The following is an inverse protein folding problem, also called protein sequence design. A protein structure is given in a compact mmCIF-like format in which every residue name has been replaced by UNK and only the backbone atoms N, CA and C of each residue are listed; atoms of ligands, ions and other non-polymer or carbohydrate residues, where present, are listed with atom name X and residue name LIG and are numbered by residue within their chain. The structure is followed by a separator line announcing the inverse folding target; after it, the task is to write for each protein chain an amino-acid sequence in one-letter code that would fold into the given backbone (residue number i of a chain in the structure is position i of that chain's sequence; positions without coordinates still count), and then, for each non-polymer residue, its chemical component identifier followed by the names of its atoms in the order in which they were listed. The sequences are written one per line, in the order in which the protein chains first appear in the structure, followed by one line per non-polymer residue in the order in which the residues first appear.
data_IF_587369728979
#
_entry.id   IF_587369728979
#
_cell.length_a   1.000
_cell.length_b   1.000
_cell.length_c   1.000
_cell.angle_alpha   90.00
_cell.angle_beta   90.00
_cell.angle_gamma   90.00
#
_symmetry.space_group_name_H-M   'P 1'
#
loop_
_entity.id
_entity.type
_entity.pdbx_description
1 polymer ?
#
# COMPACT_ATOMS: atom_id res chain seq x y z
N UNK A 1 18.37 -16.82 2.24
CA UNK A 1 17.51 -16.94 1.31
C UNK A 1 16.98 -18.22 0.70
N UNK A 2 15.76 -18.66 0.69
CA UNK A 2 15.44 -19.89 -0.28
C UNK A 2 15.49 -19.67 -1.53
N UNK A 3 16.52 -21.11 -1.97
CA UNK A 3 16.86 -21.12 -3.59
C UNK A 3 15.83 -20.76 -4.62
N UNK A 4 14.80 -21.00 -4.52
CA UNK A 4 13.58 -20.49 -5.53
C UNK A 4 13.62 -18.49 -5.79
N UNK A 5 13.51 -18.58 -3.91
CA UNK A 5 12.94 -16.83 -3.87
C UNK A 5 14.24 -15.86 -4.86
N UNK A 6 15.41 -16.59 -4.36
CA UNK A 6 16.97 -16.21 -4.64
C UNK A 6 16.51 -16.39 -6.37
N UNK A 7 16.12 -17.26 -7.25
CA UNK A 7 15.80 -17.66 -8.35
C UNK A 7 14.81 -16.60 -8.89
N UNK A 8 13.89 -16.34 -8.47
CA UNK A 8 12.87 -15.35 -8.84
C UNK A 8 12.92 -14.35 -8.15
N UNK A 9 14.33 -13.33 -7.86
CA UNK A 9 14.58 -11.73 -7.69
C UNK A 9 15.57 -12.15 -8.65
N UNK A 10 17.21 -12.91 -9.05
CA UNK A 10 17.71 -12.81 -10.41
C UNK A 10 16.65 -12.09 -11.73
N UNK A 11 16.14 -13.41 -12.20
CA UNK A 11 15.45 -12.65 -12.92
C UNK A 11 14.34 -11.26 -12.60
N UNK A 12 13.72 -10.81 -12.01
CA UNK A 12 13.26 -10.11 -12.06
C UNK A 12 14.37 -8.90 -11.94
N UNK A 13 15.34 -8.48 -11.07
CA UNK A 13 16.48 -7.94 -11.03
C UNK A 13 17.01 -7.62 -12.47
N UNK A 14 17.64 -8.25 -13.36
CA UNK A 14 17.88 -9.01 -14.49
C UNK A 14 17.10 -7.97 -15.65
N UNK A 15 15.70 -8.17 -15.35
CA UNK A 15 14.39 -7.64 -16.43
C UNK A 15 14.80 -5.90 -16.33
N UNK A 16 15.37 -5.49 -14.91
CA UNK A 16 15.37 -4.14 -14.49
C UNK A 16 16.61 -3.51 -14.88
N UNK A 17 17.55 -4.81 -15.56
CA UNK A 17 18.57 -4.07 -16.03
C UNK A 17 19.84 -4.11 -14.86
N UNK A 18 19.45 -4.70 -13.61
CA UNK A 18 20.54 -4.42 -12.59
C UNK A 18 20.93 -6.01 -11.83
N UNK A 19 21.92 -6.15 -10.96
CA UNK A 19 22.28 -7.60 -10.17
C UNK A 19 21.21 -7.68 -8.38
N UNK A 20 20.90 -8.60 -7.98
CA UNK A 20 20.37 -8.64 -6.62
C UNK A 20 21.41 -7.84 -5.26
N UNK A 21 23.12 -7.93 -5.96
CA UNK A 21 23.83 -7.10 -5.11
C UNK A 21 23.55 -5.66 -5.59
N UNK A 22 23.70 -4.41 -6.57
CA UNK A 22 23.09 -3.63 -7.12
C UNK A 22 21.65 -2.97 -6.36
N UNK A 23 20.86 -4.09 -6.05
CA UNK A 23 19.72 -3.92 -5.75
C UNK A 23 19.33 -4.27 -4.29
N UNK A 24 20.36 -4.71 -3.41
CA UNK A 24 20.56 -4.68 -1.94
C UNK A 24 21.18 -3.37 -1.26
N UNK A 25 22.00 -2.85 -2.28
CA UNK A 25 23.03 -1.85 -1.82
C UNK A 25 22.47 -0.93 -1.78
N UNK A 26 21.15 -0.45 -2.65
CA UNK A 26 19.90 0.61 -2.98
C UNK A 26 19.25 0.28 -1.71
N UNK A 27 18.77 -0.86 -1.45
CA UNK A 27 17.65 -1.26 -0.34
C UNK A 27 18.54 -0.37 1.58
N UNK A 28 19.84 -0.91 1.17
CA UNK A 28 20.84 -0.61 2.20
C UNK A 28 20.66 1.13 2.51
N UNK A 29 21.26 1.74 1.28
CA UNK A 29 21.38 3.29 1.70
C UNK A 29 20.27 3.69 1.38
N UNK A 30 19.01 3.37 1.26
CA UNK A 30 17.83 3.70 1.44
C UNK A 30 17.46 3.26 2.52
N UNK A 31 17.30 2.63 3.36
CA UNK A 31 17.29 2.42 4.63
C UNK A 31 17.93 3.19 5.91
N UNK A 32 19.16 3.20 5.29
CA UNK A 32 20.08 4.12 6.28
C UNK A 32 19.26 5.46 5.87
N UNK A 33 19.13 6.00 5.18
CA UNK A 33 19.04 7.68 4.53
C UNK A 33 17.34 7.88 5.38
N UNK A 34 16.89 6.92 5.43
CA UNK A 34 15.61 7.11 6.15
C UNK A 34 15.27 7.04 7.38
N UNK A 35 15.88 6.20 7.98
CA UNK A 35 16.30 5.82 9.28
C UNK A 35 14.70 4.45 10.02
N UNK A 36 14.49 4.05 8.26
CA UNK A 36 13.26 2.28 8.94
C UNK A 36 13.55 1.79 7.45
N UNK A 37 12.38 0.80 7.28
CA UNK A 37 12.38 -0.12 6.12
C UNK A 37 12.22 0.92 5.33
N UNK A 38 12.16 1.33 3.68
CA UNK A 38 11.73 1.63 2.79
C UNK A 38 10.86 0.89 1.86
N UNK A 39 9.89 0.23 2.68
CA UNK A 39 9.04 -0.24 1.86
C UNK A 39 8.27 -0.86 3.18
N UNK A 40 6.66 -0.37 2.67
CA UNK A 40 5.61 -0.86 4.10
C UNK A 40 5.67 -2.39 4.45
N UNK A 41 5.75 -2.67 5.39
CA UNK A 41 5.83 -4.22 5.66
C UNK A 41 4.17 -4.40 6.18
N UNK A 42 3.51 -5.28 5.36
CA UNK A 42 2.31 -5.57 5.20
C UNK A 42 1.79 -6.90 4.90
N UNK A 43 0.64 -7.80 5.52
CA UNK A 43 1.03 -9.32 4.89
C UNK A 43 -0.39 -9.01 3.65
N UNK A 44 -0.62 -7.59 2.82
CA UNK A 44 -1.36 -7.67 2.04
C UNK A 44 -2.91 -7.55 2.36
N UNK A 45 -3.23 -7.89 3.03
CA UNK A 45 -4.80 -8.60 3.37
C UNK A 45 -5.20 -7.09 4.35
N UNK A 46 -5.76 -6.37 4.51
CA UNK A 46 -6.62 -5.26 4.98
C UNK A 46 -7.01 -5.62 6.55
N UNK A 47 -6.76 -5.13 7.29
CA UNK A 47 -7.16 -5.69 8.77
C UNK A 47 -9.01 -6.09 8.72
N UNK A 48 -10.04 -6.67 8.94
CA UNK A 48 -11.14 -6.92 9.18
C UNK A 48 -12.14 -5.65 9.11
N UNK A 49 -11.45 -4.61 10.10
CA UNK A 49 -12.07 -3.31 10.07
C UNK A 49 -11.77 -2.62 8.66
N UNK A 50 -10.42 -2.86 8.30
CA UNK A 50 -10.39 -1.86 6.98
C UNK A 50 -11.30 -3.02 5.77
N UNK A 51 -11.45 -4.08 5.57
CA UNK A 51 -12.29 -4.73 5.26
C UNK A 51 -13.74 -4.44 4.90
N UNK A 52 -14.08 -3.81 6.08
CA UNK A 52 -15.63 -3.94 6.30
C UNK A 52 -15.67 -2.23 5.92
N UNK A 53 -14.69 -1.39 5.98
CA UNK A 53 -14.95 -0.37 5.68
C UNK A 53 -14.89 -0.10 4.23
N UNK A 54 -14.29 -0.78 3.45
CA UNK A 54 -13.85 -0.37 1.99
C UNK A 54 -15.34 -1.52 1.55
N UNK A 55 -15.69 -2.40 2.04
CA UNK A 55 -17.26 -3.45 1.68
C UNK A 55 -18.46 -2.12 2.26
N UNK A 56 -18.15 -1.54 2.93
CA UNK A 56 -18.97 -0.73 3.33
C UNK A 56 -19.50 0.85 2.93
N UNK A 57 -17.93 1.74 2.43
CA UNK A 57 -17.94 2.64 1.37
C UNK A 57 -18.45 2.07 -0.26
N UNK A 58 -18.21 0.78 -0.92
CA UNK A 58 -19.05 0.02 -2.03
C UNK A 58 -20.53 0.17 -1.73
N UNK A 59 -21.05 -0.07 -0.36
CA UNK A 59 -22.73 -0.54 -0.69
C UNK A 59 -23.01 1.08 -0.67
N UNK A 60 -22.68 2.12 0.24
CA UNK A 60 -23.11 3.51 -0.30
C UNK A 60 -22.66 3.69 -1.07
N UNK A 61 -21.66 3.67 -1.84
CA UNK A 61 -21.62 4.23 -3.52
C UNK A 61 -22.77 3.50 -4.19
N UNK A 62 -22.82 2.63 -4.29
CA UNK A 62 -23.82 2.18 -5.31
C UNK A 62 -25.53 2.18 -4.53
N UNK A 63 -25.83 3.13 -3.47
CA UNK A 63 -27.16 3.40 -2.82
C UNK A 63 -27.32 4.96 -3.25
N UNK A 64 -28.20 4.54 -4.36
CA UNK A 64 -28.92 5.88 -4.77
C UNK A 64 -29.32 6.95 -3.77
N UNK A 65 -29.70 6.21 -2.65
CA UNK A 65 -30.33 7.41 -1.16
C UNK A 65 -29.09 7.22 -0.52
N UNK A 66 -28.07 7.10 -0.89
CA UNK A 66 -26.51 7.31 0.38
C UNK A 66 -26.42 8.90 0.40
N UNK A 67 -26.66 9.33 1.87
CA UNK A 67 -26.45 10.78 1.66
C UNK A 67 -24.71 11.29 1.75
N UNK A 68 -24.82 11.94 0.37
CA UNK A 68 -23.80 12.37 -0.32
C UNK A 68 -23.75 13.95 -0.06
N UNK A 69 -22.66 14.79 0.00
CA UNK A 69 -22.16 16.12 0.26
C UNK A 69 -22.43 16.68 -0.81
N UNK A 70 -22.97 17.79 -0.89
CA UNK A 70 -22.69 18.84 -2.37
C UNK A 70 -21.65 19.55 -2.33
N UNK A 71 -21.05 20.19 -1.21
CA UNK A 71 -19.97 20.89 -1.09
C UNK A 71 -19.13 20.78 -0.23
N UNK A 72 -17.73 20.91 -0.09
CA UNK A 72 -16.47 20.59 1.04
C UNK A 72 -17.11 21.03 2.27
N UNK A 73 -17.82 21.77 2.73
CA UNK A 73 -18.32 22.67 3.79
C UNK A 73 -18.85 22.09 4.74
N UNK A 74 -20.02 21.35 3.94
CA UNK A 74 -20.86 20.57 4.20
C UNK A 74 -20.79 19.18 4.94
N UNK A 75 -19.57 18.30 4.20
CA UNK A 75 -18.59 17.44 4.35
C UNK A 75 -17.70 17.54 5.93
N UNK A 76 -17.12 18.97 5.73
CA UNK A 76 -16.26 18.99 7.07
C UNK A 76 -16.85 19.14 8.10
N UNK A 77 -18.45 20.14 7.79
CA UNK A 77 -19.13 19.98 8.96
C UNK A 77 -19.79 18.72 10.09
N UNK A 78 -19.99 18.02 9.38
CA UNK A 78 -20.03 16.20 9.53
C UNK A 78 -18.91 16.00 10.09
N UNK A 79 -17.40 15.70 9.55
CA UNK A 79 -16.34 15.12 10.13
C UNK A 79 -15.94 15.93 11.45
N UNK A 80 -16.48 16.66 11.48
CA UNK A 80 -16.15 17.21 13.33
C UNK A 80 -17.16 17.40 14.28
N UNK A 81 -18.40 16.80 13.88
CA UNK A 81 -18.73 16.10 15.38
C UNK A 81 -18.75 14.92 15.33
#
# INVERSE_FOLDING_TARGET
MDADLKTQAEALFAELGMSISTAFNIFVRQALREGKIPFEISLNQPNKETIAAMLEAERIGKDPAAEGYNDLDELFSELSK
#
